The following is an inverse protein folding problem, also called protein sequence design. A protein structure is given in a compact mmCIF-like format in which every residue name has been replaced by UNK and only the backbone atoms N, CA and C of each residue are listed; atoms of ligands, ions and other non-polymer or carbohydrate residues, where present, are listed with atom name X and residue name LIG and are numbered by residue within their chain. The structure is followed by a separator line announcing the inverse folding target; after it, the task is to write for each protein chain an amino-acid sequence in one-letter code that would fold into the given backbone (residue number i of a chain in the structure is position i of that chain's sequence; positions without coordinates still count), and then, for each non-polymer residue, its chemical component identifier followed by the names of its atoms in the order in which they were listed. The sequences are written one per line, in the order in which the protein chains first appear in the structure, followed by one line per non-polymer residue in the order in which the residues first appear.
data_IF_726429134464
#
_entry.id   IF_726429134464
#
_cell.length_a   1.000
_cell.length_b   1.000
_cell.length_c   1.000
_cell.angle_alpha   90.00
_cell.angle_beta   90.00
_cell.angle_gamma   90.00
#
_symmetry.space_group_name_H-M   'P 1'
#
loop_
_entity.id
_entity.type
_entity.pdbx_description
1 polymer ?
#
# COMPACT_ATOMS: atom_id res chain seq x y z
N UNK A 1 5.32 -14.55 5.64
CA UNK A 1 5.48 -14.92 4.52
C UNK A 1 6.57 -14.90 3.71
N UNK A 2 7.15 -14.02 2.95
CA UNK A 2 7.99 -14.80 1.56
C UNK A 2 9.35 -15.30 2.15
N UNK A 3 9.97 -15.36 3.40
CA UNK A 3 10.87 -15.46 3.82
C UNK A 3 10.14 -17.07 4.39
N UNK A 4 9.77 -17.58 4.81
CA UNK A 4 8.98 -18.91 5.14
C UNK A 4 8.98 -19.65 3.75
N UNK A 5 8.69 -18.84 2.86
CA UNK A 5 7.97 -19.85 1.68
C UNK A 5 9.38 -20.21 0.85
N UNK A 6 10.95 -19.09 0.97
CA UNK A 6 11.80 -19.33 0.62
C UNK A 6 12.59 -20.96 1.49
N UNK A 7 11.92 -20.99 3.15
CA UNK A 7 12.65 -22.18 3.57
C UNK A 7 12.12 -23.22 3.26
N UNK A 8 10.57 -23.17 2.53
CA UNK A 8 9.72 -24.63 2.10
C UNK A 8 10.35 -24.40 0.59
N UNK A 9 11.51 -24.30 -0.01
CA UNK A 9 11.90 -24.73 -0.99
C UNK A 9 11.04 -24.29 -2.14
N UNK A 10 10.54 -23.48 -2.22
CA UNK A 10 9.20 -22.99 -3.78
C UNK A 10 8.43 -23.85 -4.06
N UNK A 11 7.90 -24.99 -2.96
CA UNK A 11 6.82 -25.74 -2.86
C UNK A 11 5.66 -25.13 -2.76
N UNK A 12 5.12 -25.05 -3.85
CA UNK A 12 3.83 -24.07 -3.97
C UNK A 12 2.68 -24.49 -3.37
N UNK A 13 2.59 -25.83 -2.90
CA UNK A 13 1.42 -26.10 -2.12
C UNK A 13 1.67 -26.13 -0.40
N UNK A 14 3.19 -26.83 -0.25
CA UNK A 14 3.63 -25.90 1.24
C UNK A 14 3.37 -24.43 1.51
N UNK A 15 3.89 -24.10 0.42
CA UNK A 15 4.27 -22.01 0.51
C UNK A 15 2.57 -21.41 0.90
N UNK A 16 1.30 -22.49 0.04
CA UNK A 16 0.15 -21.96 0.35
C UNK A 16 -0.40 -22.63 1.72
N UNK A 17 -0.37 -23.30 1.98
CA UNK A 17 -0.57 -24.04 3.49
C UNK A 17 0.10 -23.04 4.39
N UNK A 18 1.19 -23.09 4.42
CA UNK A 18 2.07 -22.23 5.07
C UNK A 18 1.52 -20.58 5.07
N UNK A 19 0.90 -19.68 4.17
CA UNK A 19 0.53 -18.67 4.22
C UNK A 19 -1.32 -18.64 4.48
N UNK A 20 -1.70 -20.04 4.32
CA UNK A 20 -2.79 -20.09 4.73
C UNK A 20 -3.37 -20.10 6.42
N UNK A 21 -1.78 -20.80 7.26
CA UNK A 21 -1.92 -20.77 8.60
C UNK A 21 -1.21 -19.56 8.75
N UNK A 22 -0.77 -18.39 8.04
CA UNK A 22 -0.54 -17.22 8.77
C UNK A 22 -1.62 -15.91 8.88
N UNK A 23 -2.49 -16.28 7.78
CA UNK A 23 -3.62 -15.98 7.43
C UNK A 23 -4.69 -16.27 9.07
N UNK A 24 -4.93 -17.10 9.25
CA UNK A 24 -5.77 -17.99 9.38
C UNK A 24 -5.96 -17.85 11.25
N UNK A 25 -4.35 -18.02 11.53
CA UNK A 25 -4.08 -17.67 12.97
C UNK A 25 -3.74 -16.20 13.68
N UNK A 26 -2.61 -15.97 12.36
CA UNK A 26 -2.24 -14.73 13.12
C UNK A 26 -2.99 -13.53 12.72
N UNK A 27 -3.69 -13.17 11.50
CA UNK A 27 -4.43 -12.08 11.07
C UNK A 27 -5.80 -12.14 11.39
N UNK A 28 -6.38 -13.59 11.23
CA UNK A 28 -8.20 -13.33 11.44
C UNK A 28 -8.11 -13.67 13.25
N UNK A 29 -7.64 -14.75 14.19
CA UNK A 29 -7.86 -15.34 14.53
C UNK A 29 -7.27 -14.11 16.23
N UNK A 30 -5.71 -13.80 15.49
CA UNK A 30 -5.17 -12.79 17.05
C UNK A 30 -5.80 -11.52 17.08
N UNK A 31 -5.95 -11.02 15.75
CA UNK A 31 -6.55 -9.78 15.79
C UNK A 31 -8.08 -10.20 16.96
N UNK A 32 -8.91 -11.08 16.63
CA UNK A 32 -10.24 -11.24 17.52
C UNK A 32 -10.10 -11.31 18.35
N UNK A 33 -9.17 -11.83 18.82
CA UNK A 33 -8.85 -12.53 20.31
C UNK A 33 -8.08 -11.45 21.06
N UNK A 34 -7.49 -10.40 20.77
CA UNK A 34 -6.74 -9.29 20.73
C UNK A 34 -7.88 -8.24 21.52
N UNK A 35 -8.82 -7.99 20.11
CA UNK A 35 -9.50 -6.82 20.60
C UNK A 35 -11.02 -7.28 21.63
N UNK A 36 -10.79 -9.07 21.72
CA UNK A 36 -12.10 -9.50 23.01
C UNK A 36 -11.41 -9.06 23.83
N UNK A 37 -9.78 -9.37 24.28
CA UNK A 37 -9.13 -9.25 25.54
C UNK A 37 -9.18 -7.36 25.95
N UNK A 38 -9.28 -6.60 24.89
CA UNK A 38 -8.98 -4.93 25.17
C UNK A 38 -10.76 -4.73 25.82
N UNK A 39 -11.50 -5.63 25.81
CA UNK A 39 -13.24 -5.13 25.85
C UNK A 39 -13.56 -4.58 24.52
N UNK A 40 -13.39 -4.37 23.63
CA UNK A 40 -13.74 -3.85 22.62
C UNK A 40 -15.05 -4.42 21.57
N UNK A 41 -15.82 -4.47 21.81
CA UNK A 41 -16.97 -5.65 21.38
C UNK A 41 -17.36 -5.33 19.77
N UNK A 42 -16.56 -4.07 19.44
CA UNK A 42 -16.87 -3.54 17.73
C UNK A 42 -16.34 -4.57 16.85
N UNK A 43 -15.42 -5.22 17.14
CA UNK A 43 -14.65 -6.51 16.38
C UNK A 43 -14.98 -7.59 16.34
N UNK A 44 -15.91 -8.12 16.52
CA UNK A 44 -16.59 -9.54 16.42
C UNK A 44 -16.93 -10.56 15.39
N UNK A 45 -16.77 -9.79 14.20
CA UNK A 45 -17.71 -10.54 12.56
C UNK A 45 -16.26 -10.71 12.29
N UNK A 46 -16.00 -12.28 11.85
CA UNK A 46 -14.41 -12.57 11.41
C UNK A 46 -14.57 -12.43 10.09
N UNK A 47 -15.84 -12.80 9.39
CA UNK A 47 -16.73 -12.36 7.62
C UNK A 47 -16.14 -11.25 7.88
N UNK A 48 -16.75 -10.25 8.52
CA UNK A 48 -16.80 -8.91 7.73
C UNK A 48 -14.85 -8.18 7.66
N UNK A 49 -14.54 -9.37 8.91
CA UNK A 49 -12.67 -8.81 9.17
C UNK A 49 -12.53 -9.24 7.42
N UNK A 50 -12.44 -10.57 7.13
CA UNK A 50 -11.63 -11.14 5.89
C UNK A 50 -12.32 -10.13 4.78
N UNK A 51 -13.84 -9.75 4.68
CA UNK A 51 -14.26 -8.75 3.37
C UNK A 51 -13.02 -7.31 3.40
N UNK A 52 -12.94 -6.78 4.47
CA UNK A 52 -12.43 -5.99 4.74
C UNK A 52 -10.38 -5.67 4.50
N UNK A 53 -10.50 -6.79 4.75
CA UNK A 53 -8.80 -7.64 4.60
C UNK A 53 -8.68 -7.85 2.71
N UNK A 54 -9.85 -8.07 2.37
CA UNK A 54 -9.49 -8.63 0.78
C UNK A 54 -9.91 -7.23 0.17
N UNK A 55 -10.52 -6.52 0.48
CA UNK A 55 -11.09 -5.17 -0.14
C UNK A 55 -9.98 -4.72 -0.44
N UNK A 56 -8.59 -4.41 1.28
CA UNK A 56 -8.04 -3.37 1.24
C UNK A 56 -6.50 -3.83 0.46
N UNK A 57 -6.65 -5.29 0.29
CA UNK A 57 -5.54 -6.15 -0.31
C UNK A 57 -5.73 -5.93 -2.05
N UNK A 58 -6.66 -5.99 -2.69
CA UNK A 58 -7.35 -5.54 -3.82
C UNK A 58 -6.90 -4.13 -4.28
N UNK A 59 -6.79 -3.45 -3.58
CA UNK A 59 -6.81 -1.79 -3.84
C UNK A 59 -5.49 -0.84 -2.56
N UNK A 60 -4.24 -1.61 -2.72
CA UNK A 60 -3.60 -1.24 -2.47
C UNK A 60 -2.72 -0.57 -3.47
N UNK A 61 -2.42 0.63 -2.84
CA UNK A 61 -1.97 1.69 -3.74
C UNK A 61 -2.67 2.66 -4.20
N UNK A 62 -3.88 2.47 -4.20
CA UNK A 62 -5.37 3.24 -4.58
C UNK A 62 -5.97 4.04 -3.20
N UNK A 63 -5.76 5.42 -3.58
CA UNK A 63 -6.14 6.27 -2.74
C UNK A 63 -7.73 6.10 -2.00
N UNK A 64 -8.19 5.87 -1.01
CA UNK A 64 -9.59 5.18 -0.73
C UNK A 64 -9.28 5.87 0.45
N UNK A 65 -10.63 5.96 1.03
CA UNK A 65 -11.49 6.46 2.40
C UNK A 65 -12.41 5.14 3.11
N UNK A 66 -12.55 5.06 4.63
CA UNK A 66 -13.00 4.50 5.80
C UNK A 66 -14.64 4.37 4.44
N UNK A 67 -15.37 5.58 4.27
CA UNK A 67 -16.15 5.29 3.51
C UNK A 67 -16.59 5.35 2.13
N UNK A 68 -15.76 5.17 1.50
CA UNK A 68 -15.31 4.49 0.03
C UNK A 68 -15.70 2.84 0.64
N UNK A 69 -14.71 2.27 1.32
CA UNK A 69 -14.75 1.05 1.97
C UNK A 69 -16.26 0.35 2.06
N UNK A 70 -16.52 1.57 3.31
CA UNK A 70 -18.03 1.43 3.76
C UNK A 70 -18.87 0.77 2.54
N UNK A 71 -19.16 1.68 1.53
CA UNK A 71 -19.92 1.70 0.34
C UNK A 71 -19.67 0.72 -0.51
N UNK A 72 -18.66 0.37 -0.90
CA UNK A 72 -18.18 -1.15 -1.88
C UNK A 72 -18.70 -1.90 -1.49
N UNK A 73 -18.55 -2.43 -0.18
CA UNK A 73 -18.90 -3.42 0.95
C UNK A 73 -20.83 -4.22 0.61
N UNK A 74 -21.07 -2.61 0.82
CA UNK A 74 -22.00 -2.63 0.97
C UNK A 74 -23.30 -3.14 -0.84
N UNK A 75 -22.60 -2.12 -1.61
CA UNK A 75 -22.74 -2.20 -2.77
C UNK A 75 -22.63 -3.28 -3.45
N UNK A 76 -21.63 -3.55 -3.38
CA UNK A 76 -21.11 -5.69 -4.49
C UNK A 76 -22.14 -6.13 -3.51
N UNK A 77 -22.79 -6.08 -2.60
CA UNK A 77 -23.39 -7.54 -1.62
C UNK A 77 -22.57 -8.32 -1.29
N UNK A 78 -21.31 -7.81 -0.73
CA UNK A 78 -20.62 -8.91 -0.34
C UNK A 78 -20.90 -8.60 1.26
N UNK A 79 -21.29 -7.87 1.93
CA UNK A 79 -22.29 -8.37 3.18
C UNK A 79 -23.66 -8.64 2.70
N UNK A 80 -23.84 -10.29 3.41
CA UNK A 80 -25.16 -10.84 3.56
C UNK A 80 -26.58 -10.12 3.92
N UNK A 81 -27.07 -10.48 2.61
CA UNK A 81 -28.98 -9.63 2.99
C UNK A 81 -29.09 -10.26 3.78
N UNK A 82 -29.05 -11.00 4.43
CA UNK A 82 -30.05 -11.79 5.64
C UNK A 82 -29.20 -11.12 7.23
N UNK A 83 -28.25 -10.42 7.01
CA UNK A 83 -27.42 -9.38 8.51
C UNK A 83 -28.49 -8.02 8.45
N UNK A 84 -29.34 -8.28 9.72
CA UNK A 84 -30.11 -6.91 10.26
C UNK A 84 -28.80 -6.26 10.67
N UNK A 85 -28.50 -4.91 9.81
CA UNK A 85 -27.99 -3.86 9.53
C UNK A 85 -26.62 -3.59 8.51
N UNK A 86 -26.97 -2.62 8.14
CA UNK A 86 -25.54 -2.30 7.32
C UNK A 86 -24.87 -1.35 8.32
N UNK A 87 -23.33 -2.03 8.07
CA UNK A 87 -22.42 -1.80 9.45
C UNK A 87 -21.91 -0.17 9.10
N UNK A 88 -21.80 0.33 10.29
CA UNK A 88 -21.57 1.80 10.41
C UNK A 88 -20.37 2.45 10.02
N UNK A 89 -19.79 3.24 9.77
CA UNK A 89 -18.62 4.01 9.14
C UNK A 89 -17.77 3.73 10.28
N UNK A 90 -18.11 3.91 11.41
CA UNK A 90 -17.26 3.82 12.53
C UNK A 90 -16.83 2.07 13.28
N UNK A 91 -17.89 1.51 12.72
CA UNK A 91 -17.37 -0.16 12.70
C UNK A 91 -16.22 -0.34 11.84
N UNK A 92 -16.54 0.29 10.27
CA UNK A 92 -15.25 -0.02 9.27
C UNK A 92 -14.26 0.55 9.75
N UNK A 93 -14.04 1.69 10.37
CA UNK A 93 -13.17 2.36 10.97
C UNK A 93 -12.61 1.67 11.98
N UNK A 94 -13.19 0.62 13.00
CA UNK A 94 -12.69 0.56 14.23
C UNK A 94 -11.54 -1.22 13.41
N UNK A 95 -12.33 -1.46 12.17
CA UNK A 95 -11.72 -2.54 11.94
C UNK A 95 -10.63 -2.81 11.20
N UNK A 96 -10.25 -1.34 10.46
CA UNK A 96 -9.44 -0.83 9.78
C UNK A 96 -8.11 -0.64 10.69
N UNK A 97 -8.28 0.02 11.95
CA UNK A 97 -7.55 0.47 13.10
C UNK A 97 -7.06 -0.77 13.40
N UNK A 98 -7.70 -1.95 13.60
CA UNK A 98 -7.39 -3.04 14.13
C UNK A 98 -6.20 -3.92 13.55
N UNK A 99 -6.52 -3.63 11.92
CA UNK A 99 -5.63 -4.03 10.82
C UNK A 99 -4.77 -2.99 10.90
N UNK A 100 -4.38 -1.97 11.35
CA UNK A 100 -2.98 -1.48 11.00
C UNK A 100 -2.20 -1.35 12.18
N UNK A 101 -3.30 -1.53 13.73
CA UNK A 101 -2.73 -2.00 14.81
C UNK A 101 -1.62 -3.03 14.59
N UNK A 102 -2.29 -4.24 14.08
CA UNK A 102 -1.12 -5.67 13.71
C UNK A 102 -0.37 -5.77 12.95
N UNK A 103 0.04 -4.48 12.22
CA UNK A 103 0.88 -3.65 11.43
C UNK A 103 0.93 -4.86 10.15
N UNK A 104 -0.33 -5.59 9.74
CA UNK A 104 -0.74 -6.12 8.77
C UNK A 104 -0.81 -5.31 7.06
N UNK A 105 -1.61 -3.48 7.40
CA UNK A 105 -1.56 -2.71 6.46
C UNK A 105 -0.94 -1.45 6.97
N UNK A 106 -0.37 -0.55 6.27
CA UNK A 106 -0.01 0.55 6.63
C UNK A 106 -0.77 1.55 5.90
N UNK A 107 -1.43 2.62 6.38
CA UNK A 107 -1.73 3.56 6.01
C UNK A 107 -0.94 4.81 5.54
N UNK A 108 -0.95 5.70 4.60
CA UNK A 108 -0.35 6.51 4.47
C UNK A 108 -0.98 7.90 3.71
N UNK A 109 -0.55 9.37 4.63
CA UNK A 109 -1.50 9.74 4.44
C UNK A 109 -0.95 10.71 3.46
N UNK A 110 -1.88 11.83 2.77
CA UNK A 110 -1.90 12.83 1.84
C UNK A 110 -1.39 14.24 2.34
N UNK A 111 -0.26 14.47 1.81
CA UNK A 111 0.33 16.05 2.10
C UNK A 111 0.30 16.77 0.73
N UNK A 112 -0.17 18.26 0.66
CA UNK A 112 -0.35 19.00 -0.07
C UNK A 112 1.12 19.63 0.18
N UNK A 113 1.76 19.64 -1.15
CA UNK A 113 3.37 20.34 -1.46
C UNK A 113 3.33 21.57 -1.35
N UNK A 114 2.27 22.22 -2.25
CA UNK A 114 2.25 23.69 -2.41
C UNK A 114 1.08 24.14 -0.73
N UNK A 115 0.28 23.98 -0.24
CA UNK A 115 -0.70 24.12 0.97
C UNK A 115 0.47 23.79 1.97
N UNK A 116 1.61 23.33 2.07
CA UNK A 116 2.24 22.26 3.23
C UNK A 116 1.32 22.30 4.56
N UNK A 117 -0.28 21.44 4.05
CA UNK A 117 -0.56 20.77 4.78
C UNK A 117 -0.76 19.14 4.72
N UNK A 118 -1.32 19.17 5.98
CA UNK A 118 -1.73 17.04 5.87
C UNK A 118 -3.28 17.43 4.81
N UNK A 119 -3.87 16.83 4.26
CA UNK A 119 -4.99 16.29 3.76
C UNK A 119 -5.93 15.24 4.42
N UNK A 120 -7.12 15.89 5.04
CA UNK A 120 -7.85 14.87 6.22
C UNK A 120 -8.53 13.48 4.99
N UNK A 121 -8.51 13.50 3.92
CA UNK A 121 -9.40 12.56 3.35
C UNK A 121 -8.41 11.85 2.41
N UNK A 122 -8.46 10.74 2.08
CA UNK A 122 -7.90 9.84 1.28
C UNK A 122 -6.92 9.62 1.83
N UNK A 123 -6.38 8.18 1.69
CA UNK A 123 -4.91 7.92 2.28
C UNK A 123 -4.70 6.53 0.82
N UNK A 124 -3.75 6.03 0.98
CA UNK A 124 -3.66 4.94 0.20
C UNK A 124 -2.98 3.93 1.57
N UNK A 125 -3.57 2.48 0.96
CA UNK A 125 -3.04 1.63 1.87
C UNK A 125 -2.11 0.64 1.30
N UNK A 126 -1.26 0.13 1.78
CA UNK A 126 0.43 -0.81 1.82
C UNK A 126 -0.05 -2.07 2.63
N UNK A 127 0.67 -3.49 1.47
CA UNK A 127 0.10 -4.83 2.60
C UNK A 127 1.79 -5.04 3.15
N UNK A 128 1.92 -5.32 4.28
CA UNK A 128 3.36 -5.78 4.74
C UNK A 128 3.78 -6.93 4.17
N UNK A 129 3.45 -7.68 3.70
CA UNK A 129 4.06 -9.02 2.67
C UNK A 129 2.69 -9.15 1.64
N UNK A 130 3.77 -9.25 0.27
CA UNK A 130 3.17 -9.29 -1.07
C UNK A 130 2.96 -10.69 -1.57
N UNK A 131 3.16 -11.88 -0.45
CA UNK A 131 3.48 -13.29 -0.58
C UNK A 131 1.52 -13.74 0.02
N UNK A 132 1.59 -12.89 1.35
CA UNK A 132 0.25 -12.79 1.30
C UNK A 132 -0.88 -11.90 0.55
N UNK A 133 -0.59 -11.51 -0.12
CA UNK A 133 -2.03 -10.50 -1.00
C UNK A 133 -1.65 -11.86 -2.18
N UNK A 134 -0.88 -12.18 -2.94
CA UNK A 134 -0.77 -13.11 -3.43
C UNK A 134 -1.57 -14.72 -3.58
N UNK A 135 -1.66 -14.78 -2.16
CA UNK A 135 -2.02 -15.68 -1.54
C UNK A 135 -3.99 -15.69 -1.47
N UNK A 136 -4.01 -14.52 -1.04
CA UNK A 136 -5.58 -13.83 -0.65
C UNK A 136 -6.61 -13.45 -2.66
N UNK A 137 -5.25 -12.89 -3.29
CA UNK A 137 -6.20 -12.36 -4.30
C UNK A 137 -5.60 -13.55 -6.08
N UNK A 138 -4.66 -14.43 -5.55
CA UNK A 138 -3.95 -14.93 -6.81
C UNK A 138 -3.15 -14.03 -7.51
N UNK A 139 -2.36 -14.52 -8.28
CA UNK A 139 -1.36 -14.06 -8.75
C UNK A 139 -2.23 -12.77 -10.44
N UNK A 140 -1.82 -11.95 -10.07
CA UNK A 140 -2.11 -11.29 -11.30
C UNK A 140 -1.37 -10.08 -11.91
N UNK A 141 -1.32 -10.32 -13.48
CA UNK A 141 -0.16 -9.44 -14.38
C UNK A 141 -0.05 -8.03 -14.27
N UNK A 142 -2.00 -7.71 -14.20
CA UNK A 142 -2.09 -6.12 -14.31
C UNK A 142 -1.68 -5.13 -12.64
N UNK A 143 -1.39 -6.12 -11.92
CA UNK A 143 -0.91 -5.56 -10.56
C UNK A 143 0.47 -4.97 -10.36
N UNK A 144 1.31 -5.13 -11.13
CA UNK A 144 2.79 -4.94 -11.20
C UNK A 144 3.17 -3.70 -10.56
N UNK A 145 2.47 -2.88 -11.22
CA UNK A 145 2.80 -1.22 -10.59
C UNK A 145 2.63 -1.29 -9.21
N UNK A 146 1.43 -1.33 -9.04
CA UNK A 146 1.20 -1.34 -7.41
C UNK A 146 1.61 -2.05 -6.46
N UNK A 147 2.49 -3.20 -6.55
CA UNK A 147 3.24 -3.99 -6.17
C UNK A 147 4.86 -3.54 -6.10
N UNK A 148 5.12 -2.73 -7.07
CA UNK A 148 6.40 -2.31 -6.96
C UNK A 148 6.00 -0.76 -6.13
N UNK A 149 5.00 -0.24 -6.02
CA UNK A 149 5.03 0.57 -5.01
C UNK A 149 4.97 0.38 -3.55
N UNK A 150 4.25 -0.77 -3.40
CA UNK A 150 4.03 -1.56 -2.10
C UNK A 150 5.62 -1.67 -2.00
N UNK A 151 6.91 -2.23 -2.97
CA UNK A 151 8.24 -2.62 -2.37
C UNK A 151 8.74 -1.43 -2.02
N UNK A 152 8.64 -0.68 -2.81
CA UNK A 152 9.56 1.04 -2.30
C UNK A 152 9.21 1.18 -1.33
N UNK A 153 7.49 1.52 -1.17
CA UNK A 153 7.33 1.90 0.14
C UNK A 153 7.81 1.47 1.75
N UNK A 154 8.08 0.32 1.29
CA UNK A 154 8.80 -0.97 3.03
C UNK A 154 9.83 -0.27 2.65
N UNK A 155 10.49 -0.68 1.15
CA UNK A 155 12.29 -0.13 1.59
C UNK A 155 12.47 1.62 2.19
N UNK A 156 11.74 2.21 1.56
CA UNK A 156 11.61 3.56 2.30
C UNK A 156 11.31 3.37 3.61
N UNK A 157 10.87 2.61 4.25
CA UNK A 157 11.05 2.77 6.15
C UNK A 157 11.76 2.18 6.18
N UNK A 158 12.61 0.90 5.14
CA UNK A 158 13.87 0.43 6.27
C UNK A 158 14.76 0.84 6.22
N UNK A 159 15.00 1.94 5.00
CA UNK A 159 16.23 3.31 5.56
C UNK A 159 15.65 4.21 6.72
N UNK A 160 14.71 4.12 7.07
CA UNK A 160 14.29 4.88 8.30
C UNK A 160 13.61 6.31 7.78
N UNK A 161 13.03 6.35 6.42
CA UNK A 161 12.25 7.47 5.78
C UNK A 161 10.82 7.50 6.71
N UNK A 162 10.06 8.65 6.74
CA UNK A 162 8.94 8.88 7.24
C UNK A 162 8.28 8.99 5.85
N UNK A 163 6.97 8.77 5.44
CA UNK A 163 6.61 8.66 4.00
C UNK A 163 5.46 9.42 3.89
N UNK A 164 4.80 10.22 3.36
CA UNK A 164 3.69 10.85 2.77
C UNK A 164 3.31 10.43 0.84
N UNK A 165 2.24 10.47 1.09
CA UNK A 165 2.12 10.88 -0.12
C UNK A 165 1.70 12.57 -0.84
N UNK A 166 2.13 12.45 -2.07
CA UNK A 166 2.59 14.14 -2.09
C UNK A 166 1.20 14.01 -3.43
N UNK A 167 1.01 15.51 -3.17
CA UNK A 167 -0.14 16.19 -3.74
C UNK A 167 0.42 17.49 -4.36
N UNK A 168 0.31 17.77 -5.58
CA UNK A 168 0.66 18.74 -6.35
C UNK A 168 -0.75 19.64 -7.68
N UNK A 169 -0.79 20.15 -7.06
CA UNK A 169 -2.03 20.96 -7.73
C UNK A 169 -3.36 19.58 -8.24
N UNK A 170 -3.43 19.06 -9.48
CA UNK A 170 -3.91 18.18 -9.21
C UNK A 170 -3.42 16.58 -9.83
N UNK A 171 -2.46 17.00 -9.07
CA UNK A 171 -1.24 15.57 -9.40
C UNK A 171 -1.08 15.14 -8.38
N UNK A 172 -0.73 13.54 -8.63
CA UNK A 172 -0.15 13.02 -7.17
C UNK A 172 1.52 12.73 -7.38
N UNK A 173 1.75 12.35 -6.41
CA UNK A 173 3.69 12.18 -6.62
C UNK A 173 3.76 10.91 -5.07
N UNK A 174 3.81 9.70 -5.71
CA UNK A 174 3.77 8.42 -4.99
C UNK A 174 4.07 8.50 -3.96
N UNK A 175 5.35 9.18 -3.37
CA UNK A 175 5.94 9.33 -2.23
C UNK A 175 6.74 10.88 -1.96
N UNK A 176 6.57 11.36 -1.14
CA UNK A 176 7.61 12.53 0.13
C UNK A 176 8.02 11.65 1.03
N UNK A 177 9.39 11.36 0.56
CA UNK A 177 10.29 10.66 1.91
C UNK A 177 11.15 11.49 2.69
N UNK A 178 11.25 11.63 3.98
CA UNK A 178 11.57 12.46 4.64
C UNK A 178 12.47 11.77 5.83
N UNK A 179 13.68 12.40 6.20
CA UNK A 179 14.30 12.02 7.74
C UNK A 179 14.94 13.51 7.84
N UNK A 180 15.58 12.99 9.37
CA UNK A 180 16.16 14.15 9.73
C UNK A 180 17.91 14.98 9.04
N UNK A 181 17.87 14.27 7.91
CA UNK A 181 19.08 15.33 6.79
C UNK A 181 18.64 15.14 5.31
N UNK A 182 17.55 14.79 4.88
CA UNK A 182 17.13 14.65 3.37
C UNK A 182 15.70 14.75 3.50
N UNK A 183 15.47 15.44 2.15
CA UNK A 183 14.11 15.16 2.04
C UNK A 183 13.76 14.74 0.31
N UNK A 184 13.64 13.40 0.04
CA UNK A 184 13.39 12.92 -1.76
C UNK A 184 11.60 13.16 -2.03
N UNK A 185 11.54 13.37 -3.53
CA UNK A 185 10.25 13.15 -4.07
C UNK A 185 10.29 12.26 -5.01
N UNK A 186 9.30 10.89 -4.88
CA UNK A 186 9.46 9.75 -5.44
C UNK A 186 8.09 9.59 -6.41
N UNK A 187 9.12 8.89 -7.41
CA UNK A 187 7.79 8.91 -8.58
C UNK A 187 7.91 7.04 -8.91
N UNK A 188 7.34 6.10 -8.79
CA UNK A 188 6.95 4.61 -8.96
C UNK A 188 6.40 4.58 -10.33
N UNK A 189 6.78 4.02 -11.14
CA UNK A 189 6.38 3.15 -12.54
C UNK A 189 6.88 1.79 -12.75
N UNK A 190 6.21 0.86 -13.51
CA UNK A 190 6.53 -0.13 -14.30
C UNK A 190 7.73 -0.13 -14.85
N UNK A 191 7.60 0.70 -16.01
CA UNK A 191 8.38 0.86 -17.15
C UNK A 191 8.98 2.80 -17.59
N UNK A 192 9.52 2.93 -18.08
CA UNK A 192 10.24 4.44 -18.56
C UNK A 192 10.17 3.98 -20.02
N UNK A 193 9.87 3.31 -20.30
CA UNK A 193 10.28 2.98 -22.22
C UNK A 193 9.24 3.71 -23.00
N UNK A 194 8.34 3.88 -22.72
CA UNK A 194 7.20 4.93 -23.59
C UNK A 194 7.51 5.69 -23.37
N UNK A 195 7.97 6.38 -24.53
CA UNK A 195 7.23 8.03 -24.10
C UNK A 195 6.27 8.57 -23.64
N UNK A 196 5.01 8.37 -24.07
CA UNK A 196 3.78 8.49 -22.90
C UNK A 196 3.76 8.25 -21.78
N UNK A 197 4.48 7.29 -20.88
CA UNK A 197 4.68 7.46 -19.34
C UNK A 197 5.44 7.27 -18.69
N UNK A 198 6.62 8.37 -19.69
CA UNK A 198 7.52 8.82 -19.45
C UNK A 198 7.06 10.32 -18.85
N UNK A 199 6.63 10.83 -19.77
CA UNK A 199 6.50 12.26 -19.86
C UNK A 199 4.36 12.10 -18.75
N UNK A 200 4.32 11.40 -18.79
CA UNK A 200 2.90 11.08 -17.54
C UNK A 200 3.42 10.90 -15.69
N UNK A 201 5.04 10.40 -15.93
CA UNK A 201 5.41 9.99 -14.53
C UNK A 201 6.28 11.44 -13.98
N UNK A 202 7.18 12.06 -15.43
CA UNK A 202 7.82 13.39 -14.70
C UNK A 202 7.26 14.16 -14.89
N UNK A 203 6.17 14.72 -15.32
CA UNK A 203 5.33 15.84 -14.95
C UNK A 203 4.79 16.46 -13.61
N UNK A 204 4.23 15.24 -12.66
CA UNK A 204 4.00 15.69 -11.42
C UNK A 204 5.29 16.27 -10.34
N UNK A 205 6.92 15.68 -10.66
CA UNK A 205 7.82 16.13 -10.45
C UNK A 205 8.32 17.39 -10.83
N UNK A 206 8.11 17.82 -12.39
CA UNK A 206 8.44 19.10 -12.66
C UNK A 206 7.74 20.20 -12.29
N UNK A 207 6.58 20.20 -11.25
CA UNK A 207 5.64 21.04 -11.13
C UNK A 207 6.12 21.96 -9.53
N UNK A 208 7.19 20.26 -9.12
CA UNK A 208 7.48 20.76 -7.56
C UNK A 208 8.76 21.89 -7.90
N UNK A 209 8.41 22.80 -7.29
CA UNK A 209 10.01 24.13 -7.68
C UNK A 209 10.76 24.04 -6.87
N UNK A 210 11.03 23.77 -5.82
CA UNK A 210 11.98 23.15 -4.53
C UNK A 210 12.93 22.58 -5.48
N UNK A 211 14.06 22.78 -4.58
CA UNK A 211 15.66 22.19 -4.76
C UNK A 211 15.74 20.60 -3.79
N UNK A 212 14.81 19.70 -3.51
CA UNK A 212 15.01 18.56 -3.20
C UNK A 212 14.89 17.48 -4.17
N UNK A 213 16.06 16.49 -3.81
CA UNK A 213 15.89 15.56 -4.78
C UNK A 213 14.58 14.98 -5.30
N UNK A 214 14.57 14.80 -6.69
CA UNK A 214 13.21 14.01 -7.57
C UNK A 214 13.69 12.66 -8.23
N UNK A 215 13.17 11.98 -8.22
CA UNK A 215 13.53 10.76 -8.31
C UNK A 215 12.18 9.62 -8.93
N UNK A 216 12.56 9.07 -10.43
CA UNK A 216 11.75 7.69 -10.71
C UNK A 216 12.10 6.40 -10.56
N UNK A 217 11.73 5.91 -9.82
CA UNK A 217 12.38 4.50 -9.28
C UNK A 217 11.09 3.67 -10.63
N UNK A 218 11.60 2.98 -11.45
CA UNK A 218 11.12 2.06 -12.50
C UNK A 218 11.43 0.54 -12.61
N UNK A 219 10.67 -0.07 -12.61
CA UNK A 219 10.68 -2.05 -12.45
C UNK A 219 11.99 -2.08 -14.11
N UNK A 220 11.49 -1.43 -14.99
CA UNK A 220 12.26 -1.25 -16.19
C UNK A 220 12.74 -0.02 -16.67
N UNK A 221 13.64 0.06 -16.80
CA UNK A 221 14.15 0.99 -18.02
C UNK A 221 15.44 0.68 -18.64
N UNK A 222 15.54 1.67 -20.07
CA UNK A 222 17.17 1.36 -20.46
C UNK A 222 17.93 1.04 -20.35
N UNK A 223 18.85 2.34 -19.71
CA UNK A 223 19.56 2.66 -18.41
C UNK A 223 19.31 3.91 -17.85
N UNK A 224 20.02 3.82 -16.46
CA UNK A 224 19.41 5.28 -15.36
C UNK A 224 19.90 6.50 -16.59
N UNK A 225 19.17 7.34 -15.87
CA UNK A 225 19.40 8.32 -16.68
C UNK A 225 19.41 9.80 -15.56
N UNK A 226 19.28 11.39 -16.04
CA UNK A 226 18.92 12.19 -15.79
C UNK A 226 18.27 13.00 -16.77
N UNK A 227 16.69 13.43 -16.42
CA UNK A 227 16.16 14.14 -17.10
C UNK A 227 15.59 15.10 -16.32
N UNK A 228 15.25 16.50 -17.19
CA UNK A 228 15.46 17.90 -15.92
C UNK A 228 16.17 18.15 -14.57
N UNK A 229 16.89 17.48 -13.87
CA UNK A 229 17.56 17.09 -12.88
C UNK A 229 16.54 16.22 -12.23
N UNK A 230 15.50 15.59 -12.87
CA UNK A 230 14.95 14.34 -12.17
C UNK A 230 15.91 12.92 -12.63
N UNK A 231 16.39 12.50 -11.60
CA UNK A 231 16.79 10.63 -11.46
C UNK A 231 15.56 9.94 -11.94
N UNK A 232 16.23 8.90 -12.73
CA UNK A 232 15.52 7.77 -13.23
C UNK A 232 16.38 6.62 -13.32
N UNK A 233 16.20 5.89 -11.96
CA UNK A 233 16.81 4.79 -11.81
C UNK A 233 15.79 3.73 -11.89
N UNK A 234 16.77 2.09 -11.93
CA UNK A 234 16.19 0.90 -11.81
C UNK A 234 15.92 0.75 -10.33
N UNK A 235 14.70 -0.07 -10.45
CA UNK A 235 14.04 -0.67 -8.96
C UNK A 235 14.81 -1.74 -8.34
N UNK A 236 15.68 -2.26 -9.41
CA UNK A 236 16.65 -3.55 -8.90
C UNK A 236 18.22 -2.65 -8.01
N UNK A 237 18.12 -1.21 -8.88
CA UNK A 237 19.46 -0.42 -8.19
C UNK A 237 19.06 -0.04 -6.75
N UNK A 238 17.71 0.26 -6.71
CA UNK A 238 17.34 1.45 -5.89
C UNK A 238 17.53 0.18 -4.50
N UNK A 239 16.86 -0.92 -4.80
CA UNK A 239 16.77 -1.85 -3.71
C UNK A 239 17.95 -2.58 -3.04
N UNK A 240 18.99 -2.76 -3.97
CA UNK A 240 20.73 -3.37 -3.40
C UNK A 240 21.85 -2.41 -3.13
N UNK A 241 21.13 -0.57 -3.70
CA UNK A 241 22.50 0.01 -3.28
C UNK A 241 21.90 0.66 -2.26
N UNK A 242 22.10 -0.07 -0.83
CA UNK A 242 21.72 0.68 0.13
C UNK A 242 22.62 2.00 0.93
#
# INVERSE_FOLDING_TARGET
GMRGIADVGLDTDKALTLLDGIYSTVVVRDILERERRRGQRQITDPDLLRKIIMFLTDNIGNSTSITSISNTLVNEKLLDQNRKGRPSVHTIQAYVGALLESYIFYEIKRFDIKGKEYLRTLGKYYIVDIGLRNYLLGFRDMDTGHIIENVVYFELLRRGYDVDIGKVDNREVDFIAANAEEKRYIQVTESMNEPATRERELAPLRMIRDNYEKIVIAGSCDYPMTEDGIKIIKLTDFLLNA
#
